data_IF_996658257742
#
_entry.id   IF_996658257742
#
_cell.length_a   1.000
_cell.length_b   1.000
_cell.length_c   1.000
_cell.angle_alpha   90.00
_cell.angle_beta   90.00
_cell.angle_gamma   90.00
#
_symmetry.space_group_name_H-M   'P 1'
#
loop_
_entity.id
_entity.type
_entity.pdbx_description
1 polymer ?
#
# COMPACT_ATOMS: atom_id res chain seq x y z
N UNK A 1 -63.98 58.71 4.64
CA UNK A 1 -63.33 58.93 6.05
C UNK A 1 -62.47 57.88 6.34
N UNK A 2 -61.84 57.29 4.92
CA UNK A 2 -60.32 57.69 5.47
C UNK A 2 -59.44 57.53 6.16
N UNK A 3 -58.54 56.16 6.45
CA UNK A 3 -57.32 56.45 6.84
C UNK A 3 -56.44 54.96 7.02
N UNK A 4 -55.60 55.42 6.01
CA UNK A 4 -54.75 54.35 5.29
C UNK A 4 -53.66 54.16 5.94
N UNK A 5 -53.67 52.86 6.91
CA UNK A 5 -52.04 52.75 7.58
C UNK A 5 -51.46 51.45 6.84
N UNK A 6 -50.32 52.61 6.63
CA UNK A 6 -48.53 52.23 5.91
C UNK A 6 -48.36 51.51 6.73
N UNK A 7 -47.94 49.93 6.97
CA UNK A 7 -47.13 49.69 7.55
C UNK A 7 -45.65 49.18 6.70
N UNK A 8 -44.54 49.51 7.37
CA UNK A 8 -43.20 50.09 6.92
C UNK A 8 -42.69 48.22 7.38
N UNK A 9 -42.32 47.42 6.52
CA UNK A 9 -41.72 46.62 6.45
C UNK A 9 -40.15 46.26 6.35
N UNK A 10 -39.53 46.25 7.35
CA UNK A 10 -37.85 46.43 7.84
C UNK A 10 -37.25 45.13 6.84
N UNK A 11 -35.96 46.04 5.71
CA UNK A 11 -35.13 44.88 5.16
C UNK A 11 -34.38 43.84 6.17
N UNK A 12 -34.64 42.86 5.91
CA UNK A 12 -34.35 41.51 5.97
C UNK A 12 -32.75 41.17 5.59
N UNK A 13 -31.61 41.74 6.61
CA UNK A 13 -30.37 41.66 6.37
C UNK A 13 -29.69 40.16 5.28
N UNK A 14 -28.69 40.61 4.77
CA UNK A 14 -28.64 38.99 3.88
C UNK A 14 -27.36 38.53 4.89
N UNK A 15 -27.58 36.97 5.09
CA UNK A 15 -26.65 36.59 5.71
C UNK A 15 -25.48 36.41 4.41
N UNK A 16 -24.13 36.42 4.98
CA UNK A 16 -23.20 36.37 4.06
C UNK A 16 -23.40 34.11 4.16
N UNK A 17 -23.31 34.16 3.00
CA UNK A 17 -23.01 32.43 3.15
C UNK A 17 -21.24 32.09 3.04
N UNK A 18 -20.73 32.37 4.01
CA UNK A 18 -19.19 31.80 4.48
C UNK A 18 -19.34 30.31 3.95
N UNK A 19 -18.72 30.38 2.19
CA UNK A 19 -17.99 29.35 1.63
C UNK A 19 -17.01 28.59 2.76
N UNK A 20 -17.26 28.14 3.67
CA UNK A 20 -15.45 27.46 4.23
C UNK A 20 -15.49 26.57 3.35
N UNK A 21 -14.64 26.39 2.81
CA UNK A 21 -13.51 25.57 1.73
C UNK A 21 -13.44 24.52 2.97
N UNK A 22 -14.15 23.79 2.92
CA UNK A 22 -13.73 22.22 3.65
C UNK A 22 -12.46 21.92 2.22
N UNK A 23 -11.23 22.45 2.20
CA UNK A 23 -10.55 21.52 2.12
C UNK A 23 -10.33 20.21 2.53
N UNK A 24 -11.19 19.31 1.72
CA UNK A 24 -11.38 17.48 1.57
C UNK A 24 -9.36 17.02 1.63
N UNK A 25 -9.21 16.94 2.59
CA UNK A 25 -7.90 16.24 2.73
C UNK A 25 -7.70 14.79 2.17
N UNK A 26 -7.58 14.99 0.84
CA UNK A 26 -7.43 13.50 0.55
C UNK A 26 -6.54 13.00 0.99
N UNK A 27 -6.71 11.52 1.79
CA UNK A 27 -5.86 10.59 2.08
C UNK A 27 -4.80 10.55 1.28
N UNK A 28 -3.92 10.95 1.61
CA UNK A 28 -2.46 10.66 0.36
C UNK A 28 -2.38 9.54 0.83
N UNK A 29 -2.59 8.12 -0.17
CA UNK A 29 -2.11 7.20 -0.28
C UNK A 29 -0.60 6.79 -0.38
N UNK A 30 -0.03 6.30 -0.02
CA UNK A 30 1.84 6.61 0.02
C UNK A 30 1.86 5.66 -1.55
N UNK A 31 2.66 6.40 -2.16
CA UNK A 31 2.57 6.40 -3.57
C UNK A 31 3.51 4.92 -3.81
N UNK A 32 3.52 3.59 -4.50
CA UNK A 32 4.22 2.78 -4.97
C UNK A 32 5.53 2.82 -4.68
N UNK A 33 6.38 2.39 -4.18
CA UNK A 33 8.03 2.45 -4.46
C UNK A 33 8.37 1.58 -5.57
N UNK A 34 8.64 1.26 -6.93
CA UNK A 34 8.99 0.88 -7.98
C UNK A 34 9.99 0.08 -7.93
N UNK A 35 10.26 -0.69 -7.60
CA UNK A 35 11.35 -1.50 -7.88
C UNK A 35 11.14 -3.41 -7.98
N UNK A 36 10.92 -3.28 -9.52
CA UNK A 36 10.60 -4.43 -10.19
C UNK A 36 11.15 -4.32 -11.51
N UNK A 37 12.24 -5.54 -11.77
CA UNK A 37 12.59 -5.74 -12.94
C UNK A 37 11.02 -6.39 -13.97
N UNK A 38 10.86 -5.43 -14.99
CA UNK A 38 10.03 -5.06 -15.80
C UNK A 38 8.40 -4.47 -15.55
N UNK A 39 8.36 -4.23 -14.12
CA UNK A 39 7.55 -3.24 -13.69
C UNK A 39 6.32 -3.51 -13.74
N UNK A 40 5.98 -4.60 -14.50
CA UNK A 40 4.32 -5.19 -14.44
C UNK A 40 3.52 -5.50 -13.23
N UNK A 41 4.23 -5.94 -11.61
CA UNK A 41 3.73 -6.29 -10.48
C UNK A 41 4.38 -5.01 -9.97
N UNK A 42 3.94 -4.22 -8.91
CA UNK A 42 4.04 -3.26 -7.64
C UNK A 42 3.82 -3.78 -6.41
N UNK A 43 5.06 -3.67 -5.61
CA UNK A 43 5.20 -3.71 -4.25
C UNK A 43 5.40 -2.72 -2.93
N UNK A 44 4.48 -2.78 -2.55
CA UNK A 44 4.79 -1.28 -1.30
C UNK A 44 4.88 -1.75 0.35
N UNK A 45 5.47 -1.69 1.25
CA UNK A 45 5.52 -1.71 2.87
C UNK A 45 4.69 -0.74 2.80
N UNK A 46 3.82 -0.04 3.54
CA UNK A 46 3.01 0.61 3.49
C UNK A 46 3.27 1.40 5.05
N UNK A 47 4.24 1.24 5.49
CA UNK A 47 4.70 1.69 6.64
C UNK A 47 6.42 1.94 6.64
N UNK A 48 7.02 3.11 6.87
CA UNK A 48 8.11 3.23 7.06
C UNK A 48 9.10 2.48 8.23
N UNK A 49 8.34 2.19 9.33
CA UNK A 49 9.10 1.54 10.23
C UNK A 49 7.88 0.14 10.81
N UNK A 50 8.94 -1.48 11.16
CA UNK A 50 7.92 -2.18 12.00
C UNK A 50 9.03 -2.65 12.98
N UNK A 51 8.17 -3.09 13.85
CA UNK A 51 9.33 -3.48 15.00
C UNK A 51 9.86 -5.28 14.31
N UNK A 52 10.88 -5.53 15.04
CA UNK A 52 10.97 -7.46 15.18
C UNK A 52 9.78 -7.61 15.45
N UNK A 53 9.38 -8.89 14.98
CA UNK A 53 8.39 -9.67 15.25
C UNK A 53 7.36 -9.22 14.81
N UNK A 54 7.15 -7.76 14.34
CA UNK A 54 5.75 -7.04 13.93
C UNK A 54 5.45 -7.94 12.78
N UNK A 55 4.26 -6.92 12.38
CA UNK A 55 3.29 -7.57 11.02
C UNK A 55 3.68 -6.50 10.22
N UNK A 56 3.99 -6.52 8.96
CA UNK A 56 3.83 -5.70 7.62
C UNK A 56 3.02 -5.65 7.13
N UNK A 57 2.22 -3.84 6.86
CA UNK A 57 1.28 -3.93 5.48
C UNK A 57 1.80 -4.01 4.59
N UNK A 58 1.65 -4.89 3.42
CA UNK A 58 1.75 -5.14 2.23
C UNK A 58 0.70 -4.90 0.80
N UNK A 59 0.84 -3.62 0.26
CA UNK A 59 0.42 -3.36 -1.07
C UNK A 59 0.89 -4.05 -2.65
N UNK A 60 0.14 -4.61 -2.76
CA UNK A 60 0.28 -5.63 -4.10
C UNK A 60 -0.82 -4.75 -4.63
N UNK A 61 0.37 -4.23 -6.55
CA UNK A 61 -0.14 -4.06 -7.89
C UNK A 61 0.00 -4.59 -8.90
N UNK A 62 -1.40 -5.16 -9.28
CA UNK A 62 -0.84 -5.45 -10.91
C UNK A 62 -1.11 -4.73 -11.93
N UNK A 63 0.48 -4.22 -12.61
CA UNK A 63 0.08 -3.03 -14.04
C UNK A 63 0.14 -3.66 -15.06
N UNK A 64 -0.15 -5.07 -15.40
CA UNK A 64 -0.44 -5.94 -16.47
C UNK A 64 -1.75 -6.23 -17.00
N UNK A 65 -1.62 -6.75 -18.19
CA UNK A 65 -3.57 -7.15 -18.49
C UNK A 65 -3.12 -8.87 -17.79
N UNK A 66 -2.46 -9.57 -17.26
CA UNK A 66 -2.13 -10.86 -16.93
C UNK A 66 -2.79 -10.69 -15.57
N UNK A 67 -3.51 -12.42 -15.41
CA UNK A 67 -3.57 -12.74 -13.67
C UNK A 67 -2.70 -13.81 -13.25
N UNK A 68 -1.83 -12.71 -12.03
CA UNK A 68 -0.79 -13.38 -11.39
C UNK A 68 -1.09 -14.38 -9.90
N UNK A 69 -0.81 -15.63 -9.93
CA UNK A 69 -0.84 -16.43 -8.60
C UNK A 69 0.62 -15.98 -7.80
N UNK A 70 0.18 -15.63 -6.59
CA UNK A 70 1.15 -15.26 -5.22
C UNK A 70 1.26 -16.10 -3.97
N UNK A 71 1.87 -16.05 -3.17
CA UNK A 71 1.59 -16.66 -1.78
C UNK A 71 2.76 -15.35 -1.13
N UNK A 72 2.04 -14.39 -0.35
CA UNK A 72 2.61 -13.59 0.66
C UNK A 72 3.42 -13.93 1.59
N UNK A 73 3.31 -15.44 2.21
CA UNK A 73 4.12 -16.18 2.94
C UNK A 73 5.62 -16.95 2.50
N UNK A 74 5.41 -16.87 1.25
CA UNK A 74 6.94 -17.34 0.92
C UNK A 74 8.18 -16.17 0.07
N UNK A 75 7.63 -14.55 1.08
CA UNK A 75 8.23 -13.54 0.71
C UNK A 75 9.51 -14.01 1.02
N UNK A 76 10.58 -13.48 0.74
CA UNK A 76 12.10 -13.03 0.99
C UNK A 76 12.32 -11.95 1.87
N UNK A 77 12.95 -12.13 3.08
CA UNK A 77 13.37 -10.92 3.74
C UNK A 77 14.56 -10.70 3.22
N UNK A 78 15.22 -9.07 3.13
CA UNK A 78 16.48 -8.48 2.45
C UNK A 78 16.62 -7.55 3.15
N UNK A 79 17.78 -7.86 4.35
CA UNK A 79 18.53 -6.73 4.85
C UNK A 79 19.84 -5.86 4.27
N UNK A 80 19.44 -4.49 4.08
CA UNK A 80 20.64 -3.65 3.42
C UNK A 80 21.63 -3.91 4.64
N UNK A 81 23.15 -4.52 4.01
CA UNK A 81 24.39 -4.30 4.69
C UNK A 81 25.30 -3.89 3.40
N UNK A 82 25.73 -2.25 3.85
CA UNK A 82 26.58 -1.25 3.29
C UNK A 82 25.77 -0.63 1.95
N UNK A 83 26.04 -1.35 0.62
CA UNK A 83 25.37 -0.97 -0.86
C UNK A 83 24.43 -2.06 -1.24
N UNK A 84 24.48 -3.46 -0.64
CA UNK A 84 23.98 -4.72 -1.04
C UNK A 84 22.68 -5.30 -0.09
N UNK A 85 22.17 -5.85 -0.57
CA UNK A 85 20.46 -6.32 -0.22
C UNK A 85 21.00 -7.66 0.09
N UNK A 86 21.00 -8.62 1.16
CA UNK A 86 20.86 -10.02 1.85
C UNK A 86 19.98 -10.54 2.28
N UNK A 87 19.85 -11.38 2.00
CA UNK A 87 18.69 -12.29 2.20
C UNK A 87 18.96 -12.49 3.71
N UNK A 88 18.08 -11.97 4.21
CA UNK A 88 17.97 -12.66 5.85
C UNK A 88 17.17 -14.11 5.97
N UNK A 89 18.11 -15.07 6.44
CA UNK A 89 17.39 -16.63 6.28
C UNK A 89 16.11 -16.89 7.34
N UNK A 90 15.53 -17.41 7.32
CA UNK A 90 14.11 -17.95 7.91
C UNK A 90 14.26 -19.46 8.04
N UNK A 91 15.01 -19.80 8.79
CA UNK A 91 14.61 -21.58 8.67
C UNK A 91 13.33 -22.25 8.85
N UNK A 92 13.22 -21.20 10.04
CA UNK A 92 11.41 -22.08 11.27
C UNK A 92 10.51 -21.95 9.98
N UNK A 93 10.12 -21.08 8.99
CA UNK A 93 9.38 -20.77 8.49
C UNK A 93 8.47 -21.42 7.79
N UNK A 94 7.57 -22.01 8.33
CA UNK A 94 6.23 -22.88 7.60
C UNK A 94 5.09 -22.03 6.98
N UNK A 95 5.37 -22.10 5.38
CA UNK A 95 3.96 -21.71 4.54
C UNK A 95 3.52 -22.49 4.49
N UNK A 96 2.14 -22.24 4.27
CA UNK A 96 0.62 -23.05 3.97
C UNK A 96 0.49 -22.91 2.66
N UNK A 97 0.17 -23.64 2.11
CA UNK A 97 0.01 -24.06 0.55
C UNK A 97 -0.94 -23.06 -0.24
N UNK A 98 -1.06 -21.70 0.12
CA UNK A 98 -2.66 -21.06 0.16
C UNK A 98 -1.81 -20.18 -1.44
N UNK A 99 -2.62 -20.38 -2.63
CA UNK A 99 -2.46 -19.23 -3.73
C UNK A 99 -3.66 -18.29 -3.83
N UNK A 100 -2.84 -16.58 -3.72
CA UNK A 100 -3.76 -15.89 -3.96
C UNK A 100 -3.84 -15.52 -5.32
N UNK A 101 -4.21 -14.83 -5.62
CA UNK A 101 -4.58 -14.15 -6.80
C UNK A 101 -4.29 -12.46 -6.81
N UNK A 102 -4.45 -12.37 -7.84
CA UNK A 102 -4.17 -10.69 -8.38
C UNK A 102 -4.12 -10.21 -9.49
N UNK A 103 -5.69 -10.16 -10.03
CA UNK A 103 -6.13 -10.24 -10.96
C UNK A 103 -5.52 -8.75 -12.11
N UNK A 104 -5.84 -8.47 -13.33
CA UNK A 104 -5.67 -7.74 -14.38
C UNK A 104 -5.62 -6.33 -13.80
N UNK A 105 -5.02 -5.29 -13.36
CA UNK A 105 -5.13 -3.98 -13.10
C UNK A 105 -5.46 -3.96 -11.54
N UNK A 106 -5.85 -4.75 -10.61
CA UNK A 106 -5.98 -5.23 -9.65
C UNK A 106 -4.66 -4.28 -8.13
N UNK A 107 -5.53 -4.57 -7.20
CA UNK A 107 -5.05 -3.84 -6.00
C UNK A 107 -5.23 -4.81 -4.61
N UNK A 108 -4.28 -5.06 -3.81
CA UNK A 108 -4.43 -5.86 -2.93
C UNK A 108 -3.30 -5.34 -1.64
N UNK A 109 -4.10 -5.82 -0.08
CA UNK A 109 -3.23 -5.86 1.14
C UNK A 109 -3.13 -6.56 1.66
N UNK A 110 -2.24 -7.05 1.89
CA UNK A 110 -1.79 -8.39 2.90
C UNK A 110 -0.92 -8.50 3.63
N UNK A 111 -1.26 -9.26 4.95
CA UNK A 111 -0.42 -9.00 6.66
C UNK A 111 0.18 -9.67 6.05
N UNK A 112 2.04 -9.24 6.90
CA UNK A 112 3.29 -10.22 6.65
C UNK A 112 4.05 -10.19 8.18
N UNK A 113 3.79 -11.47 8.52
CA UNK A 113 5.04 -11.21 9.64
C UNK A 113 6.34 -11.00 9.43
N UNK A 114 6.55 -10.52 10.40
CA UNK A 114 8.33 -10.36 10.45
C UNK A 114 9.13 -11.50 11.15
N UNK A 115 10.14 -11.83 10.80
CA UNK A 115 11.14 -13.12 12.01
C UNK A 115 11.66 -11.85 13.58
N UNK A 116 10.95 -12.70 14.22
CA UNK A 116 11.23 -12.31 15.84
C UNK A 116 12.83 -11.90 16.57
N UNK A 117 13.72 -12.48 15.63
CA UNK A 117 15.04 -12.14 15.83
C UNK A 117 15.85 -11.75 14.97
N UNK A 118 15.22 -11.35 14.00
CA UNK A 118 15.48 -10.11 13.26
C UNK A 118 16.18 -8.63 13.99
N UNK A 119 17.41 -8.20 13.46
CA UNK A 119 17.92 -7.31 13.68
C UNK A 119 17.75 -5.70 13.37
N UNK A 120 17.60 -4.67 14.09
CA UNK A 120 17.53 -3.47 13.56
C UNK A 120 18.38 -3.09 12.38
N UNK A 121 17.05 -2.18 11.47
CA UNK A 121 17.92 -2.17 10.51
C UNK A 121 17.27 -1.54 8.93
N UNK A 122 17.91 -1.19 8.11
CA UNK A 122 16.92 -0.90 6.55
C UNK A 122 16.89 -2.57 5.57
N UNK A 123 15.41 -2.81 5.78
CA UNK A 123 14.81 -4.17 4.74
C UNK A 123 14.04 -3.50 3.60
N UNK A 124 13.64 -4.78 3.01
CA UNK A 124 13.13 -5.15 1.85
C UNK A 124 12.45 -6.24 1.84
N UNK A 125 11.27 -6.79 1.47
CA UNK A 125 10.72 -7.73 1.01
C UNK A 125 10.87 -8.39 -0.39
N UNK A 126 10.86 -9.11 -0.87
CA UNK A 126 10.82 -9.68 -2.46
C UNK A 126 9.85 -10.95 -2.35
N UNK A 127 8.66 -10.55 -3.20
CA UNK A 127 7.79 -12.00 -3.74
C UNK A 127 7.68 -12.34 -5.26
N UNK A 128 7.75 -13.57 -5.11
CA UNK A 128 7.49 -14.10 -6.62
C UNK A 128 6.08 -14.35 -7.06
N UNK A 129 6.00 -14.03 -8.20
CA UNK A 129 4.36 -14.30 -9.17
C UNK A 129 5.03 -15.33 -9.74
N UNK A 130 3.54 -15.93 -10.05
CA UNK A 130 3.28 -16.92 -11.25
C UNK A 130 2.33 -15.99 -12.40
N UNK A 131 2.65 -16.12 -13.96
CA UNK A 131 1.69 -15.33 -14.58
C UNK A 131 0.53 -17.25 -14.95
N UNK A 132 -0.57 -16.97 -14.39
CA UNK A 132 -1.89 -18.01 -14.43
C UNK A 132 -2.21 -18.13 -16.42
N UNK A 133 -2.07 -16.45 -16.93
CA UNK A 133 -2.27 -16.26 -18.38
C UNK A 133 -1.19 -16.13 -19.32
N UNK A 134 -1.33 -16.91 -20.35
CA UNK A 134 -0.34 -16.63 -21.37
C UNK A 134 0.90 -17.68 -21.25
N UNK A 135 1.95 -16.80 -21.80
CA UNK A 135 3.33 -17.43 -21.45
C UNK A 135 3.75 -17.40 -20.81
N UNK A 136 4.27 -18.57 -19.68
CA UNK A 136 4.61 -18.64 -18.39
C UNK A 136 6.22 -17.77 -18.15
N UNK A 137 5.71 -17.26 -17.51
CA UNK A 137 6.64 -16.07 -16.68
C UNK A 137 6.77 -16.07 -15.36
N UNK A 138 7.62 -16.18 -14.63
CA UNK A 138 7.85 -15.83 -13.26
C UNK A 138 8.46 -14.40 -12.86
N UNK A 139 7.81 -13.89 -12.34
CA UNK A 139 8.04 -11.97 -11.75
C UNK A 139 8.33 -12.26 -10.36
N UNK A 140 9.87 -11.76 -9.90
CA UNK A 140 9.91 -11.25 -9.14
C UNK A 140 9.61 -9.48 -8.50
N UNK A 141 8.90 -9.08 -7.69
CA UNK A 141 9.11 -7.98 -7.17
C UNK A 141 9.65 -7.84 -5.56
N UNK A 142 10.60 -6.44 -5.73
CA UNK A 142 10.75 -6.01 -4.15
C UNK A 142 10.21 -4.38 -3.67
N UNK A 143 9.51 -4.56 -2.33
CA UNK A 143 9.26 -3.36 -1.73
C UNK A 143 10.27 -2.51 -1.92
N UNK A 144 9.68 -1.01 -1.75
CA UNK A 144 10.73 0.08 -1.17
C UNK A 144 11.16 -0.71 0.09
N UNK A 145 12.35 0.48 0.26
CA UNK A 145 12.83 0.19 1.98
C UNK A 145 12.02 0.47 2.84
N UNK A 146 12.00 -0.05 4.14
CA UNK A 146 11.64 0.29 5.04
C UNK A 146 12.22 -0.07 6.51
N UNK A 147 12.09 0.68 7.95
CA UNK A 147 13.16 0.25 8.75
C UNK A 147 12.49 -0.87 9.67
N UNK A 148 13.53 -1.72 10.33
CA UNK A 148 13.13 -2.71 11.45
C UNK A 148 13.50 -2.04 12.60
N UNK A 149 13.07 -1.85 13.83
CA UNK A 149 13.07 -1.31 14.86
C UNK A 149 13.39 -2.46 16.15
#
# INVERSE_FOLDING_TARGET
>A
MSRRIRVRWPVLLGLPVLLACAAERQPVEPPFVDLVQDGSVAVAVLVDTVSAGGVASVRFGNRSDQIYGFNPCERVVQRRVSSEWNTHREPLRACNKMLYLLDAGQERIERVDLPRDIAPGEYRLVFAFSALSGSQGAVRAASGAFRVR
#
